data_IF_395440630095
#
_entry.id   IF_395440630095
#
_cell.length_a   1.000
_cell.length_b   1.000
_cell.length_c   1.000
_cell.angle_alpha   90.00
_cell.angle_beta   90.00
_cell.angle_gamma   90.00
#
_symmetry.space_group_name_H-M   'P 1'
#
loop_
_entity.id
_entity.type
_entity.pdbx_description
1 polymer ?
#
# COMPACT_ATOMS: atom_id res chain seq x y z
N UNK A 1 -11.99 27.62 -23.93
CA UNK A 1 -10.86 26.70 -23.27
C UNK A 1 -10.53 25.33 -23.25
N UNK A 2 -9.83 24.37 -23.54
CA UNK A 2 -9.56 23.12 -23.74
C UNK A 2 -10.21 22.31 -23.26
N UNK A 3 -10.08 20.96 -23.70
CA UNK A 3 -11.01 20.01 -23.67
C UNK A 3 -10.64 19.15 -22.51
N UNK A 4 -12.09 18.73 -21.58
CA UNK A 4 -11.78 17.72 -20.70
C UNK A 4 -12.81 16.37 -20.73
N UNK A 5 -12.19 15.01 -20.37
CA UNK A 5 -13.01 14.24 -19.74
C UNK A 5 -13.07 13.67 -18.34
N UNK A 6 -14.09 13.32 -17.77
CA UNK A 6 -14.12 12.94 -16.43
C UNK A 6 -15.13 11.60 -16.72
N UNK A 7 -14.25 10.65 -16.22
CA UNK A 7 -14.90 9.27 -15.93
C UNK A 7 -14.65 8.69 -14.40
N UNK A 8 -15.73 7.92 -13.84
CA UNK A 8 -15.51 7.19 -12.82
C UNK A 8 -15.87 8.25 -11.68
N UNK A 9 -15.69 7.65 -10.24
CA UNK A 9 -16.29 8.66 -9.08
C UNK A 9 -15.10 9.09 -8.43
N UNK A 10 -13.75 9.22 -8.62
CA UNK A 10 -12.85 9.05 -6.99
C UNK A 10 -12.69 10.76 -7.70
N UNK A 11 -12.83 11.96 -6.52
CA UNK A 11 -12.42 13.05 -6.96
C UNK A 11 -13.47 13.85 -8.81
N UNK A 12 -14.08 13.13 -8.78
CA UNK A 12 -14.45 13.75 -10.99
C UNK A 12 -15.46 14.61 -10.04
N UNK A 13 -16.16 15.31 -9.16
CA UNK A 13 -16.79 16.59 -8.82
C UNK A 13 -15.86 17.67 -8.64
N UNK A 14 -14.75 17.74 -8.50
CA UNK A 14 -13.55 18.46 -7.30
C UNK A 14 -13.05 19.24 -8.76
N UNK A 15 -13.01 17.87 -9.59
CA UNK A 15 -12.13 18.38 -11.21
C UNK A 15 -12.93 19.60 -12.03
N UNK A 16 -13.86 18.16 -12.15
CA UNK A 16 -15.20 18.86 -13.47
C UNK A 16 -15.71 20.53 -12.70
N UNK A 17 -15.81 20.87 -11.39
CA UNK A 17 -16.00 22.24 -11.18
C UNK A 17 -14.54 23.07 -11.31
N UNK A 18 -13.35 22.36 -11.19
CA UNK A 18 -11.90 23.46 -11.80
C UNK A 18 -12.27 23.31 -12.96
N UNK A 19 -12.53 22.35 -13.36
CA UNK A 19 -12.51 22.76 -15.08
C UNK A 19 -13.35 23.58 -15.69
N UNK A 20 -14.81 23.40 -15.27
CA UNK A 20 -15.58 24.07 -15.91
C UNK A 20 -15.74 25.99 -15.23
N UNK A 21 -14.89 26.46 -14.04
CA UNK A 21 -14.61 27.66 -13.74
C UNK A 21 -13.08 28.16 -14.29
N UNK A 22 -12.48 27.21 -14.94
CA UNK A 22 -11.52 27.79 -15.58
C UNK A 22 -12.05 28.25 -17.33
N UNK A 23 -13.43 27.75 -17.67
CA UNK A 23 -13.84 27.83 -18.78
C UNK A 23 -13.43 26.64 -20.35
N UNK A 24 -12.74 25.59 -19.58
CA UNK A 24 -12.86 24.54 -19.89
C UNK A 24 -13.94 23.82 -20.54
N UNK A 25 -14.04 23.14 -21.56
CA UNK A 25 -15.01 22.34 -22.16
C UNK A 25 -15.33 20.72 -22.07
N UNK A 26 -16.08 20.33 -21.51
CA UNK A 26 -16.25 18.96 -20.99
C UNK A 26 -16.56 18.35 -22.71
N UNK A 27 -16.01 17.01 -22.78
CA UNK A 27 -16.15 15.97 -23.66
C UNK A 27 -16.70 14.89 -23.06
N UNK A 28 -17.85 14.21 -23.47
CA UNK A 28 -18.47 12.59 -22.93
C UNK A 28 -17.84 11.71 -23.51
N UNK A 29 -17.14 11.60 -25.42
CA UNK A 29 -16.65 10.78 -26.04
C UNK A 29 -14.93 10.56 -25.14
N UNK A 30 -15.17 9.36 -24.62
CA UNK A 30 -13.77 8.39 -24.45
C UNK A 30 -12.38 8.40 -24.97
N UNK A 31 -12.54 8.07 -26.15
CA UNK A 31 -11.66 8.31 -27.77
C UNK A 31 -11.51 9.46 -28.62
N UNK A 32 -11.77 10.06 -27.93
CA UNK A 32 -11.71 11.37 -28.46
C UNK A 32 -10.12 11.62 -27.98
N UNK A 33 -9.02 12.55 -28.74
CA UNK A 33 -7.38 12.60 -28.33
C UNK A 33 -7.41 13.93 -28.13
N UNK A 34 -8.24 15.10 -28.29
CA UNK A 34 -8.38 16.31 -28.46
C UNK A 34 -8.58 17.23 -27.40
N UNK A 35 -8.19 16.17 -26.06
CA UNK A 35 -8.06 16.66 -24.58
C UNK A 35 -7.01 17.10 -24.00
N UNK A 36 -7.06 18.06 -22.72
CA UNK A 36 -6.32 18.71 -21.93
C UNK A 36 -5.67 17.74 -20.83
N UNK A 37 -7.02 17.36 -20.41
CA UNK A 37 -7.34 16.24 -19.31
C UNK A 37 -8.40 15.36 -19.64
N UNK A 38 -7.84 13.85 -19.18
CA UNK A 38 -8.09 13.14 -18.68
C UNK A 38 -8.53 12.51 -17.63
N UNK A 39 -9.49 12.57 -16.92
CA UNK A 39 -9.84 12.39 -15.16
C UNK A 39 -10.31 11.08 -15.50
N UNK A 40 -9.91 9.78 -15.67
CA UNK A 40 -10.80 8.81 -15.15
C UNK A 40 -9.58 7.60 -15.04
N UNK A 41 -10.01 6.43 -14.09
CA UNK A 41 -9.42 5.08 -13.86
C UNK A 41 -9.21 4.85 -15.43
N UNK A 42 -8.03 4.56 -16.07
CA UNK A 42 -7.29 4.07 -17.51
C UNK A 42 -6.68 2.61 -17.05
N UNK A 43 -8.00 1.49 -17.39
CA UNK A 43 -7.19 0.09 -17.43
C UNK A 43 -6.76 -0.36 -18.45
N UNK A 44 -6.45 0.47 -19.45
CA UNK A 44 -6.20 -0.25 -20.64
C UNK A 44 -4.62 0.72 -21.28
N UNK A 45 -4.00 -0.59 -21.52
CA UNK A 45 -2.47 -0.12 -21.87
C UNK A 45 -2.23 0.76 -23.49
N UNK A 46 -3.56 0.59 -24.32
CA UNK A 46 -3.60 1.57 -26.01
C UNK A 46 -4.22 2.78 -25.21
N UNK A 47 -4.71 3.45 -24.38
CA UNK A 47 -5.06 4.42 -24.36
C UNK A 47 -3.66 5.74 -23.56
N UNK A 48 -2.68 4.83 -23.19
CA UNK A 48 -1.52 5.22 -22.99
C UNK A 48 -0.24 5.63 -24.14
N UNK A 49 -0.57 4.79 -25.01
CA UNK A 49 0.18 4.62 -26.38
C UNK A 49 -0.22 6.12 -27.09
N UNK A 50 -1.43 6.67 -27.02
CA UNK A 50 -1.73 7.88 -27.39
C UNK A 50 -1.32 8.79 -26.39
N UNK A 51 -0.92 8.84 -25.85
CA UNK A 51 -0.79 10.26 -24.70
C UNK A 51 0.95 11.13 -25.31
N UNK A 52 0.31 12.15 -25.38
CA UNK A 52 1.22 13.18 -25.64
C UNK A 52 1.68 14.01 -24.93
N UNK A 53 3.13 13.94 -24.00
CA UNK A 53 3.92 14.27 -23.12
C UNK A 53 3.77 16.12 -23.74
N UNK A 54 3.70 16.94 -22.32
CA UNK A 54 3.28 18.66 -22.32
C UNK A 54 2.21 18.66 -23.36
N UNK A 55 1.56 18.10 -23.68
CA UNK A 55 0.40 18.25 -24.20
C UNK A 55 -0.88 18.22 -23.31
N UNK A 56 -0.44 17.03 -22.81
CA UNK A 56 -1.73 16.05 -22.53
C UNK A 56 -1.76 15.62 -20.85
N UNK A 57 -2.94 15.39 -20.00
CA UNK A 57 -2.41 15.31 -18.43
C UNK A 57 -3.25 13.73 -18.68
N UNK A 58 -3.44 13.14 -17.87
CA UNK A 58 -4.05 11.90 -17.77
C UNK A 58 -3.56 11.77 -15.69
N UNK A 59 -5.20 11.35 -15.51
CA UNK A 59 -5.34 11.02 -13.73
C UNK A 59 -4.03 9.90 -13.38
N UNK A 60 -3.63 9.11 -14.08
CA UNK A 60 -2.34 7.85 -13.92
C UNK A 60 -1.49 7.67 -14.66
N UNK A 61 -0.61 7.38 -13.87
CA UNK A 61 0.83 7.28 -14.34
C UNK A 61 0.84 5.81 -14.94
N UNK A 62 1.25 5.25 -16.09
CA UNK A 62 1.21 4.00 -16.10
C UNK A 62 1.81 3.41 -15.67
N UNK A 63 1.94 1.96 -15.88
CA UNK A 63 2.22 0.97 -14.53
C UNK A 63 2.19 1.30 -13.24
N UNK A 64 1.22 2.10 -12.79
CA UNK A 64 1.10 2.54 -11.25
C UNK A 64 1.34 1.04 -10.05
N UNK A 65 0.49 0.34 -10.79
CA UNK A 65 -0.11 -0.93 -10.08
C UNK A 65 1.57 -1.56 -9.56
N UNK A 66 2.54 -1.25 -9.60
CA UNK A 66 4.09 -1.37 -9.29
C UNK A 66 3.86 -0.76 -7.91
N UNK A 67 3.26 -0.12 -7.61
CA UNK A 67 3.13 0.91 -6.12
C UNK A 67 1.92 0.52 -5.43
N UNK A 68 0.75 0.41 -5.85
CA UNK A 68 -0.61 0.28 -5.76
C UNK A 68 -1.20 -1.06 -5.86
N UNK A 69 -0.47 -2.04 -5.99
CA UNK A 69 -0.82 -3.65 -5.66
C UNK A 69 0.20 -4.00 -4.60
N UNK A 70 -1.13 -5.13 -4.03
CA UNK A 70 -0.26 -6.03 -3.18
C UNK A 70 1.02 -6.33 -3.48
N UNK A 71 0.84 -6.92 -4.67
CA UNK A 71 2.02 -8.16 -5.11
C UNK A 71 3.04 -6.76 -5.89
N UNK A 72 2.58 -5.81 -6.47
CA UNK A 72 3.44 -4.94 -6.97
C UNK A 72 4.39 -4.02 -5.88
N UNK A 73 3.73 -3.85 -4.72
CA UNK A 73 4.66 -3.21 -3.62
C UNK A 73 5.32 -4.54 -2.98
N UNK A 74 4.79 -5.63 -2.82
CA UNK A 74 6.22 -6.11 -2.71
C UNK A 74 7.29 -6.61 -3.37
N UNK A 75 7.04 -6.76 -4.94
CA UNK A 75 7.85 -6.79 -5.34
C UNK A 75 8.99 -6.17 -5.76
N UNK A 76 8.51 -4.67 -5.46
CA UNK A 76 9.46 -3.89 -5.79
C UNK A 76 10.61 -3.33 -4.61
N UNK A 77 9.50 -3.62 -3.37
CA UNK A 77 10.52 -3.58 -2.33
C UNK A 77 11.77 -5.00 -1.90
N UNK A 78 11.72 -5.53 -2.88
CA UNK A 78 13.21 -6.48 -2.81
C UNK A 78 12.67 -7.41 -1.69
N UNK A 79 11.70 -7.74 -1.01
CA UNK A 79 10.71 -8.64 -0.38
C UNK A 79 10.68 -10.30 -0.25
N UNK A 80 10.63 -9.90 -1.88
CA UNK A 80 10.93 -11.50 -2.49
C UNK A 80 12.31 -11.73 -1.70
N UNK A 81 12.55 -12.63 -1.14
CA UNK A 81 13.58 -13.13 -0.56
C UNK A 81 14.53 -13.80 -1.77
N UNK A 82 15.56 -12.98 -1.84
CA UNK A 82 16.49 -13.83 -2.86
C UNK A 82 16.83 -15.54 -2.28
N UNK A 83 15.87 -16.34 -2.79
CA UNK A 83 16.65 -17.76 -1.88
C UNK A 83 17.66 -17.56 -2.79
N UNK A 84 19.00 -18.02 -1.97
CA UNK A 84 19.74 -17.90 -2.18
C UNK A 84 20.10 -19.94 -2.13
N UNK A 85 20.08 -19.77 -3.51
CA UNK A 85 20.74 -21.17 -4.08
C UNK A 85 21.86 -21.00 -4.61
N UNK A 86 22.54 -21.47 -3.33
CA UNK A 86 24.01 -21.76 -3.37
C UNK A 86 23.70 -23.38 -4.63
N UNK A 87 24.12 -22.72 -5.81
CA UNK A 87 24.56 -23.54 -6.76
C UNK A 87 25.27 -22.58 -7.90
N UNK A 88 26.61 -23.15 -7.95
CA UNK A 88 27.04 -21.76 -8.90
C UNK A 88 26.91 -22.32 -10.37
N UNK A 89 26.51 -21.08 -11.24
CA UNK A 89 26.06 -20.95 -12.49
C UNK A 89 26.07 -19.50 -12.59
N UNK A 90 27.19 -18.81 -13.46
CA UNK A 90 27.21 -17.71 -14.33
C UNK A 90 25.92 -17.41 -15.16
N UNK A 91 25.16 -16.71 -14.75
CA UNK A 91 24.03 -16.14 -15.93
C UNK A 91 24.41 -14.55 -15.51
N UNK A 92 24.16 -13.42 -16.60
CA UNK A 92 23.55 -12.48 -17.21
C UNK A 92 23.42 -11.18 -16.31
N UNK A 93 24.03 -10.45 -16.51
CA UNK A 93 23.89 -8.79 -15.84
C UNK A 93 22.50 -8.47 -16.53
N UNK A 94 21.72 -8.31 -15.42
CA UNK A 94 20.24 -7.95 -15.56
C UNK A 94 20.00 -6.61 -14.86
N UNK A 95 19.17 -5.69 -15.75
CA UNK A 95 19.70 -4.48 -15.32
C UNK A 95 18.75 -4.11 -13.53
N UNK A 96 19.83 -3.83 -12.66
CA UNK A 96 19.82 -3.03 -11.57
C UNK A 96 18.83 -1.87 -11.60
N UNK A 97 17.53 -1.85 -10.90
CA UNK A 97 16.21 -0.87 -11.03
C UNK A 97 17.22 0.56 -10.22
N UNK A 98 17.11 1.69 -10.45
CA UNK A 98 17.32 2.76 -10.62
C UNK A 98 18.13 3.44 -8.94
N UNK A 99 17.38 2.91 -8.06
CA UNK A 99 17.03 3.55 -6.69
C UNK A 99 18.44 2.60 -5.94
N UNK A 100 18.87 1.55 -6.89
CA UNK A 100 20.12 1.26 -6.64
C UNK A 100 21.68 1.94 -6.90
N UNK A 101 21.39 2.82 -7.29
CA UNK A 101 22.26 4.02 -7.33
C UNK A 101 22.99 4.23 -6.30
N UNK A 102 24.05 4.06 -5.48
CA UNK A 102 24.69 4.88 -4.14
C UNK A 102 25.90 5.82 -5.01
N UNK A 103 25.52 6.77 -5.05
CA UNK A 103 26.80 7.57 -5.37
C UNK A 103 28.20 7.36 -4.29
N UNK A 104 29.25 6.82 -4.72
CA UNK A 104 30.53 6.57 -4.01
C UNK A 104 30.80 8.07 -3.66
N UNK A 105 30.68 8.75 -2.63
CA UNK A 105 31.33 9.72 -1.84
C UNK A 105 32.72 9.74 -1.91
N UNK A 106 33.77 10.58 -2.63
CA UNK A 106 34.73 10.64 -2.95
C UNK A 106 35.24 10.63 -1.18
N UNK A 107 36.22 10.22 -0.97
CA UNK A 107 37.12 10.73 0.71
C UNK A 107 37.83 11.42 0.82
N UNK A 108 37.33 12.87 0.56
CA UNK A 108 38.51 14.36 0.44
C UNK A 108 37.38 15.48 0.97
N UNK A 109 36.89 15.57 2.50
CA UNK A 109 37.52 16.96 3.83
C UNK A 109 36.28 16.42 4.80
N UNK A 110 37.50 16.70 5.87
CA UNK A 110 37.18 17.19 7.77
C UNK A 110 35.78 16.50 8.26
N UNK A 111 35.81 16.08 9.14
CA UNK A 111 35.90 15.63 10.20
C UNK A 111 34.54 16.58 10.84
N UNK A 112 32.93 16.65 10.53
CA UNK A 112 32.13 17.14 11.45
C UNK A 112 30.93 15.67 11.78
N UNK A 113 30.94 15.40 13.27
CA UNK A 113 29.95 14.08 13.29
C UNK A 113 28.57 14.31 13.23
N UNK A 114 28.37 13.85 12.30
CA UNK A 114 27.02 13.51 11.45
C UNK A 114 26.63 11.95 11.98
N UNK A 115 26.24 12.32 13.01
CA UNK A 115 25.31 10.75 12.81
C UNK A 115 24.74 10.18 12.10
N UNK A 116 25.38 9.29 11.47
CA UNK A 116 24.82 8.29 10.14
C UNK A 116 23.52 7.95 10.52
N UNK A 117 22.34 8.47 10.21
CA UNK A 117 21.06 8.23 9.83
C UNK A 117 21.16 7.25 8.83
N UNK A 118 21.02 5.90 9.00
CA UNK A 118 21.08 4.87 8.56
C UNK A 118 19.61 4.49 7.97
N UNK A 119 19.15 5.32 6.45
CA UNK A 119 18.25 4.98 6.12
C UNK A 119 17.57 3.96 6.28
N UNK A 120 16.40 3.50 7.28
CA UNK A 120 15.85 2.08 7.08
C UNK A 120 15.72 1.38 5.51
N UNK A 121 16.11 0.18 5.14
CA UNK A 121 15.98 -0.44 3.97
C UNK A 121 14.34 -0.22 3.80
N UNK A 122 13.85 -0.79 2.94
CA UNK A 122 12.07 -1.14 2.68
C UNK A 122 11.84 -1.89 3.26
N UNK A 123 12.98 -2.77 3.23
CA UNK A 123 12.68 -4.46 4.00
C UNK A 123 12.46 -4.39 5.31
N UNK A 124 13.12 -3.19 6.25
CA UNK A 124 12.73 -3.36 7.54
C UNK A 124 11.81 -2.53 7.77
N UNK A 125 10.36 -1.99 7.33
CA UNK A 125 9.60 -1.45 7.37
C UNK A 125 8.45 -2.25 6.97
N UNK A 126 8.53 -3.18 6.13
CA UNK A 126 7.51 -4.44 5.52
C UNK A 126 7.88 -5.42 6.36
N UNK A 127 6.61 -6.20 7.36
CA UNK A 127 7.12 -7.15 8.12
C UNK A 127 6.93 -8.10 7.03
N UNK A 128 7.38 -9.42 7.56
CA UNK A 128 7.78 -10.73 6.67
C UNK A 128 6.44 -10.87 5.98
N UNK A 129 6.16 -11.53 4.31
CA UNK A 129 5.32 -11.63 3.47
C UNK A 129 5.54 -12.44 2.68
N UNK A 130 4.48 -13.01 2.39
CA UNK A 130 4.58 -14.22 1.45
C UNK A 130 3.67 -14.51 0.43
N UNK A 131 4.15 -14.57 -0.75
CA UNK A 131 3.12 -14.49 -1.67
C UNK A 131 2.41 -16.36 -2.04
N UNK A 132 1.19 -16.36 -1.61
CA UNK A 132 0.79 -17.83 -1.51
C UNK A 132 0.43 -18.23 -3.31
N UNK A 133 0.71 -17.64 -4.31
CA UNK A 133 0.13 -17.76 -5.53
C UNK A 133 1.57 -18.53 -6.39
N UNK A 134 2.91 -18.05 -4.95
CA UNK A 134 4.30 -18.96 -5.36
C UNK A 134 4.05 -20.35 -4.56
N UNK A 135 4.44 -21.25 -5.21
CA UNK A 135 4.50 -22.43 -4.40
C UNK A 135 5.65 -22.82 -3.29
N UNK A 136 7.48 -22.19 -3.95
CA UNK A 136 8.62 -22.00 -2.69
C UNK A 136 8.12 -21.07 -1.91
N UNK A 137 7.93 -19.82 -1.93
CA UNK A 137 7.17 -19.34 -0.93
C UNK A 137 6.03 -19.48 -0.21
N UNK A 138 4.89 -20.54 -0.80
CA UNK A 138 3.64 -21.06 0.00
C UNK A 138 4.26 -22.19 1.14
N UNK A 139 5.26 -23.01 0.48
CA UNK A 139 5.67 -24.20 1.32
C UNK A 139 6.83 -23.52 2.27
N UNK A 140 7.60 -22.46 2.13
CA UNK A 140 8.62 -21.59 2.94
C UNK A 140 7.50 -20.96 4.24
N UNK A 141 6.44 -20.66 3.99
CA UNK A 141 5.47 -20.02 4.87
C UNK A 141 5.18 -21.04 5.89
N UNK A 142 4.29 -21.97 5.43
CA UNK A 142 3.79 -23.27 5.98
C UNK A 142 4.87 -24.40 6.89
N UNK A 143 6.13 -24.91 6.09
CA UNK A 143 7.47 -24.98 7.11
C UNK A 143 7.74 -24.26 7.91
N UNK A 144 8.09 -23.31 8.16
CA UNK A 144 8.55 -21.84 9.07
C UNK A 144 7.37 -21.41 10.07
N UNK A 145 5.99 -21.69 9.58
CA UNK A 145 5.01 -21.34 10.96
C UNK A 145 5.09 -21.63 12.14
N UNK A 146 5.15 -21.08 13.10
CA UNK A 146 5.41 -20.90 14.52
C UNK A 146 4.30 -21.08 15.32
N UNK A 147 3.94 -21.82 16.28
CA UNK A 147 2.72 -21.31 17.28
C UNK A 147 2.36 -20.20 18.00
N UNK A 148 3.36 -19.12 18.18
CA UNK A 148 3.62 -17.75 18.53
C UNK A 148 3.22 -16.34 17.81
N UNK A 149 3.14 -16.41 16.60
CA UNK A 149 3.03 -15.82 15.45
C UNK A 149 1.89 -15.88 14.80
N UNK A 150 0.81 -14.60 14.74
CA UNK A 150 -0.26 -14.51 14.29
C UNK A 150 0.04 -13.75 12.86
N UNK A 151 -0.58 -13.69 11.79
CA UNK A 151 -0.68 -13.82 10.21
C UNK A 151 -1.80 -13.29 9.52
N UNK A 152 -1.63 -12.19 9.11
CA UNK A 152 -2.93 -12.02 7.94
C UNK A 152 -2.80 -12.22 6.92
N UNK A 153 -3.86 -12.65 6.80
CA UNK A 153 -3.71 -13.24 4.69
C UNK A 153 -5.05 -11.64 4.07
N UNK A 154 -3.91 -11.51 3.03
CA UNK A 154 -5.01 -10.23 2.22
C UNK A 154 -4.82 -10.48 1.11
N UNK A 155 -6.25 -10.81 -0.02
CA UNK A 155 -6.49 -11.13 -1.38
C UNK A 155 -5.58 -10.02 -2.25
N UNK A 156 -5.28 -9.75 -3.01
CA UNK A 156 -4.16 -8.95 -3.96
C UNK A 156 -5.57 -8.13 -4.79
N UNK A 157 -6.33 -8.85 -5.05
CA UNK A 157 -7.43 -8.22 -5.59
C UNK A 157 -8.41 -7.35 -5.59
N UNK A 158 -8.69 -7.62 -4.14
CA UNK A 158 -9.74 -7.20 -3.21
C UNK A 158 -9.49 -5.41 -2.89
N UNK A 159 -10.56 -5.06 -2.00
CA UNK A 159 -10.17 -3.49 -1.39
C UNK A 159 -11.04 -3.36 -0.16
N UNK A 160 -10.79 -2.45 0.58
CA UNK A 160 -12.01 -1.79 1.82
C UNK A 160 -11.44 -2.99 2.88
N UNK A 161 -10.68 -3.84 3.18
CA UNK A 161 -10.52 -4.66 4.02
C UNK A 161 -11.53 -6.29 3.41
N UNK A 162 -12.30 -6.12 2.40
CA UNK A 162 -12.71 -7.14 2.46
C UNK A 162 -12.17 -8.64 1.94
N UNK A 163 -12.51 -9.57 2.46
CA UNK A 163 -12.01 -11.00 2.40
C UNK A 163 -10.33 -10.95 2.84
N UNK A 164 -9.98 -10.15 3.77
CA UNK A 164 -8.90 -10.80 5.06
C UNK A 164 -9.25 -11.21 6.16
N UNK A 165 -9.09 -11.68 6.85
CA UNK A 165 -8.68 -12.70 7.93
C UNK A 165 -7.42 -12.82 8.53
N UNK A 166 -7.40 -13.54 9.77
CA UNK A 166 -6.13 -13.92 10.26
C UNK A 166 -6.40 -15.21 10.47
N UNK A 167 -4.74 -15.76 10.89
CA UNK A 167 -4.79 -16.96 11.01
C UNK A 167 -3.54 -16.71 12.67
N UNK A 168 -4.47 -17.43 13.76
CA UNK A 168 -4.11 -17.16 15.21
C UNK A 168 -3.48 -18.38 15.55
N UNK A 169 -4.09 -19.59 14.95
CA UNK A 169 -4.29 -21.05 15.59
C UNK A 169 -3.57 -21.99 14.60
N UNK A 170 -2.92 -23.04 14.90
CA UNK A 170 -2.55 -24.17 13.98
C UNK A 170 -3.67 -24.43 13.23
N UNK A 171 -5.04 -24.31 13.43
CA UNK A 171 -6.38 -25.15 12.96
C UNK A 171 -6.50 -24.14 11.67
N UNK A 172 -6.51 -22.36 12.09
CA UNK A 172 -6.50 -21.39 10.97
C UNK A 172 -5.55 -22.17 10.01
N UNK A 173 -4.14 -22.43 10.02
CA UNK A 173 -3.43 -22.36 9.24
C UNK A 173 -3.68 -23.72 8.02
N UNK A 174 -4.10 -24.98 8.62
CA UNK A 174 -4.35 -25.99 8.36
C UNK A 174 -5.69 -25.94 7.22
N UNK A 175 -6.86 -25.36 8.00
CA UNK A 175 -7.64 -24.85 7.16
C UNK A 175 -7.37 -23.91 6.00
N UNK A 176 -6.50 -23.19 6.42
CA UNK A 176 -6.29 -22.52 4.99
C UNK A 176 -5.25 -23.01 3.95
N UNK A 177 -4.70 -23.85 4.08
CA UNK A 177 -3.82 -24.86 3.31
C UNK A 177 -4.82 -25.67 2.45
N UNK A 178 -5.99 -26.18 2.76
CA UNK A 178 -6.75 -27.25 2.39
C UNK A 178 -7.59 -26.33 1.32
N UNK A 179 -8.03 -25.26 1.79
CA UNK A 179 -8.75 -23.94 1.11
C UNK A 179 -7.75 -23.88 -0.57
N UNK A 180 -6.39 -23.69 -0.25
CA UNK A 180 -5.55 -23.66 -0.88
C UNK A 180 -5.12 -24.63 -2.33
N UNK A 181 -5.42 -25.60 -1.70
CA UNK A 181 -5.09 -27.06 -2.43
C UNK A 181 -6.23 -27.25 -3.23
N UNK A 182 -7.63 -27.49 -2.37
CA UNK A 182 -8.91 -27.33 -3.18
C UNK A 182 -9.71 -26.24 -4.61
N UNK A 183 -8.64 -25.32 -4.55
CA UNK A 183 -9.05 -24.37 -5.47
C UNK A 183 -7.58 -24.66 -6.69
N UNK A 184 -6.86 -25.35 -5.88
CA UNK A 184 -5.68 -25.79 -7.38
C UNK A 184 -6.23 -27.32 -8.07
N UNK A 185 -6.94 -27.84 -7.39
CA UNK A 185 -7.87 -28.80 -7.68
C UNK A 185 -9.21 -28.97 -8.37
N UNK A 186 -9.61 -27.63 -8.08
CA UNK A 186 -11.10 -27.07 -8.82
C UNK A 186 -10.35 -26.52 -9.99
N UNK A 187 -9.36 -26.50 -10.67
CA UNK A 187 -8.61 -25.95 -11.78
C UNK A 187 -8.20 -26.89 -12.86
N UNK A 188 -7.63 -28.18 -11.95
CA UNK A 188 -6.89 -29.10 -13.03
C UNK A 188 -8.41 -30.34 -13.72
N UNK A 189 -9.22 -30.16 -12.88
CA UNK A 189 -10.68 -30.49 -13.18
C UNK A 189 -10.96 -29.49 -14.16
N UNK A 190 -11.18 -28.08 -14.67
CA UNK A 190 -11.57 -27.59 -15.16
C UNK A 190 -11.32 -27.01 -16.24
N UNK A 191 -9.57 -27.46 -16.03
CA UNK A 191 -8.61 -27.07 -17.41
C UNK A 191 -9.42 -27.63 -18.85
N UNK A 192 -9.91 -29.03 -18.80
CA UNK A 192 -10.45 -29.73 -19.39
C UNK A 192 -12.21 -28.99 -20.46
N UNK A 193 -12.57 -27.76 -20.03
CA UNK A 193 -13.47 -27.04 -20.55
C UNK A 193 -13.33 -25.66 -20.60
N UNK A 194 -13.81 -25.27 -22.46
CA UNK A 194 -13.46 -24.22 -22.27
C UNK A 194 -14.16 -23.02 -21.84
N UNK A 195 -14.26 -23.06 -20.45
CA UNK A 195 -15.13 -21.56 -19.91
C UNK A 195 -14.08 -20.53 -19.27
N UNK A 196 -14.60 -19.42 -19.35
CA UNK A 196 -13.22 -18.28 -18.98
C UNK A 196 -12.77 -18.58 -17.69
N UNK A 197 -11.65 -18.65 -17.28
CA UNK A 197 -10.42 -19.28 -16.38
C UNK A 197 -10.46 -18.28 -15.51
N UNK A 198 -11.41 -18.36 -14.67
CA UNK A 198 -11.27 -17.32 -13.28
C UNK A 198 -9.78 -17.73 -12.71
N UNK A 199 -9.04 -17.54 -12.81
CA UNK A 199 -7.63 -17.47 -12.21
C UNK A 199 -8.43 -17.30 -10.74
N UNK A 200 -7.15 -18.28 -9.56
CA UNK A 200 -7.53 -18.20 -8.21
C UNK A 200 -7.48 -16.95 -7.69
N UNK A 201 -7.93 -16.73 -6.97
CA UNK A 201 -7.76 -15.98 -6.30
C UNK A 201 -6.39 -15.44 -5.58
N UNK A 202 -5.87 -14.64 -5.46
CA UNK A 202 -4.22 -14.81 -4.64
C UNK A 202 -4.28 -14.03 -3.34
N UNK A 203 -3.27 -14.63 -2.75
CA UNK A 203 -3.10 -13.81 -1.42
C UNK A 203 -1.76 -13.76 -1.35
N UNK A 204 -1.31 -12.57 -0.56
CA UNK A 204 -0.41 -12.70 0.58
C UNK A 204 -1.03 -12.85 2.06
N UNK A 205 0.36 -13.39 2.66
CA UNK A 205 0.50 -13.60 3.83
C UNK A 205 1.27 -12.99 4.86
N UNK A 206 0.82 -12.08 5.16
CA UNK A 206 1.78 -11.39 6.06
C UNK A 206 1.94 -11.28 7.69
N UNK A 207 3.26 -10.87 7.80
CA UNK A 207 3.26 -11.64 9.51
C UNK A 207 2.32 -9.92 10.11
N UNK A 208 1.85 -10.28 11.08
CA UNK A 208 0.77 -9.53 11.71
C UNK A 208 1.38 -9.03 12.99
N UNK A 209 1.32 -7.26 12.92
CA UNK A 209 1.80 -6.67 13.97
C UNK A 209 0.69 -6.82 15.11
N UNK A 210 1.25 -7.84 15.98
CA UNK A 210 0.41 -7.77 17.25
C UNK A 210 0.90 -6.97 18.53
N UNK A 211 1.74 -6.23 18.51
CA UNK A 211 1.84 -4.72 19.75
C UNK A 211 1.89 -3.72 18.89
N UNK A 212 0.78 -2.89 18.30
CA UNK A 212 1.22 -2.04 17.58
C UNK A 212 0.57 -0.41 18.85
N UNK A 213 1.53 0.51 18.29
CA UNK A 213 1.08 1.52 18.97
C UNK A 213 -0.48 1.70 19.05
N UNK A 214 -0.79 2.52 19.93
CA UNK A 214 -2.23 2.79 20.46
C UNK A 214 -2.72 4.09 21.01
N UNK A 215 -3.56 4.46 19.98
CA UNK A 215 -4.63 5.16 20.57
C UNK A 215 -5.59 5.24 21.78
N UNK A 216 -5.37 5.93 22.66
CA UNK A 216 -6.44 5.61 23.72
C UNK A 216 -7.22 4.37 23.73
N UNK A 217 -6.50 3.06 23.97
CA UNK A 217 -6.72 2.01 23.74
C UNK A 217 -6.42 1.55 22.01
N UNK A 218 -6.89 2.15 21.03
CA UNK A 218 -7.81 1.38 19.98
C UNK A 218 -6.81 1.91 18.82
N UNK A 219 -6.72 0.60 17.47
CA UNK A 219 -5.79 0.59 16.54
C UNK A 219 -5.98 1.45 15.84
N UNK A 220 -4.95 2.36 14.85
CA UNK A 220 -4.78 2.65 14.11
C UNK A 220 -4.06 2.65 12.68
N UNK A 221 -4.20 3.23 11.67
CA UNK A 221 -3.52 3.56 10.90
C UNK A 221 -3.15 4.95 10.39
N UNK A 222 -2.20 5.78 9.36
CA UNK A 222 -2.13 6.81 8.77
C UNK A 222 -2.34 6.77 7.92
N UNK A 223 -3.48 7.45 6.48
CA UNK A 223 -3.60 7.98 5.08
C UNK A 223 -3.01 9.15 5.24
N UNK A 224 -1.58 9.41 4.58
CA UNK A 224 -0.84 10.42 3.71
C UNK A 224 -1.53 10.30 2.27
N UNK A 225 -1.50 11.71 1.69
CA UNK A 225 -1.28 11.94 0.28
C UNK A 225 -0.21 12.59 -0.72
N UNK A 226 0.22 11.57 -1.79
CA UNK A 226 1.00 11.97 -2.36
C UNK A 226 0.64 12.10 -4.16
N UNK A 227 0.91 13.32 -4.53
CA UNK A 227 0.90 13.26 -6.08
C UNK A 227 2.19 13.68 -6.72
N UNK A 228 2.38 12.38 -7.15
CA UNK A 228 3.25 12.43 -8.72
C UNK A 228 2.77 13.58 -9.89
N UNK A 229 3.26 14.61 -9.76
CA UNK A 229 3.25 15.46 -10.88
C UNK A 229 3.77 15.33 -12.16
N UNK A 230 5.12 14.77 -11.95
CA UNK A 230 5.59 14.69 -13.51
C UNK A 230 6.74 13.68 -12.56
N UNK A 231 7.14 12.90 -13.77
CA UNK A 231 8.53 11.83 -13.45
C UNK A 231 9.41 12.11 -14.16
N UNK A 232 9.65 13.02 -14.81
CA UNK A 232 10.92 13.37 -15.29
C UNK A 232 10.32 15.21 -16.07
N UNK A 233 11.46 15.58 -14.33
CA UNK A 233 11.55 16.14 -13.25
C UNK A 233 10.83 15.43 -12.87
N UNK A 234 11.70 14.78 -11.78
CA UNK A 234 10.56 13.49 -10.79
C UNK A 234 10.29 14.97 -9.65
N UNK A 235 8.55 15.26 -9.51
CA UNK A 235 8.24 16.02 -8.60
C UNK A 235 7.37 15.74 -8.04
N UNK A 236 7.05 15.48 -6.94
CA UNK A 236 6.37 14.82 -5.93
C UNK A 236 5.63 15.91 -4.84
N UNK A 237 3.87 15.80 -4.70
CA UNK A 237 3.77 16.68 -3.67
C UNK A 237 3.19 15.65 -2.77
N UNK A 238 3.91 16.45 -1.41
CA UNK A 238 2.93 15.28 -0.24
C UNK A 238 2.14 16.23 0.47
N UNK A 239 0.97 15.77 1.09
CA UNK A 239 -0.12 16.25 1.97
C UNK A 239 -0.43 15.61 2.95
N UNK A 240 0.22 16.22 4.38
CA UNK A 240 -0.37 15.13 5.59
C UNK A 240 -1.94 14.88 5.22
N UNK A 241 -2.75 13.50 5.85
CA UNK A 241 -3.82 13.26 5.60
C UNK A 241 -4.33 13.01 6.82
N UNK A 242 -4.76 12.47 7.36
CA UNK A 242 -5.04 11.90 8.82
C UNK A 242 -4.98 10.81 9.48
N UNK A 243 -5.20 10.05 10.39
CA UNK A 243 -4.85 8.92 11.23
C UNK A 243 -6.59 8.43 11.36
N UNK A 244 -6.80 7.28 10.91
CA UNK A 244 -7.56 6.25 10.95
C UNK A 244 -8.03 5.42 12.43
N UNK A 245 -9.06 5.39 13.13
CA UNK A 245 -8.85 4.53 14.18
C UNK A 245 -10.03 3.39 14.37
N UNK A 246 -9.76 2.43 15.06
CA UNK A 246 -11.06 1.05 15.19
C UNK A 246 -11.66 2.23 16.31
N UNK A 247 -13.34 1.45 15.90
CA UNK A 247 -14.26 1.68 16.82
C UNK A 247 -13.66 1.17 18.34
N UNK A 248 -13.25 -0.08 18.36
CA UNK A 248 -13.43 -0.92 19.40
C UNK A 248 -12.25 -0.59 19.71
N UNK A 249 -11.56 -0.80 21.18
CA UNK A 249 -11.14 -0.96 21.97
C UNK A 249 -9.55 -2.20 21.30
N UNK A 250 -8.40 -2.15 20.97
CA UNK A 250 -7.18 -3.52 20.38
C UNK A 250 -7.78 -4.72 21.35
N UNK A 251 -8.07 -5.35 20.93
CA UNK A 251 -7.49 -7.17 21.16
C UNK A 251 -6.87 -8.12 20.57
N UNK A 252 -5.51 -8.44 21.05
CA UNK A 252 -5.20 -8.95 20.02
C UNK A 252 -5.42 -10.68 20.12
N UNK A 253 -6.53 -11.34 21.08
CA UNK A 253 -6.84 -12.28 20.75
C UNK A 253 -8.47 -12.42 20.74
N UNK A 254 -9.07 -10.87 20.30
CA UNK A 254 -10.57 -10.99 19.92
C UNK A 254 -10.69 -12.13 18.73
N UNK A 255 -11.96 -12.29 18.23
CA UNK A 255 -11.93 -12.76 16.53
C UNK A 255 -13.03 -11.96 15.69
N UNK A 256 -13.01 -10.75 16.48
CA UNK A 256 -13.92 -9.33 15.75
C UNK A 256 -12.79 -8.92 14.97
N UNK A 257 -13.10 -8.86 13.17
CA UNK A 257 -11.86 -8.23 12.61
C UNK A 257 -11.91 -6.91 13.17
N UNK A 258 -13.21 -6.40 13.47
CA UNK A 258 -13.30 -4.48 13.37
C UNK A 258 -12.28 -4.37 14.57
N UNK A 259 -11.66 -4.58 15.51
CA UNK A 259 -11.06 -4.53 16.35
C UNK A 259 -9.25 -4.73 15.70
N UNK A 260 -9.01 -5.51 14.63
CA UNK A 260 -7.73 -5.32 13.83
C UNK A 260 -7.80 -4.76 12.71
N UNK A 261 -8.76 -4.07 11.94
CA UNK A 261 -8.85 -3.44 10.70
C UNK A 261 -9.26 -2.10 10.42
N UNK A 262 -8.83 -1.09 11.09
CA UNK A 262 -9.33 0.22 11.10
C UNK A 262 -10.06 0.61 9.77
N UNK A 263 -9.70 -0.09 8.58
CA UNK A 263 -11.30 0.09 7.21
C UNK A 263 -12.28 1.36 7.76
N UNK A 264 -12.65 1.79 7.15
CA UNK A 264 -13.92 2.77 7.36
C UNK A 264 -15.20 1.72 7.03
N UNK A 265 -15.16 1.05 5.81
CA UNK A 265 -16.25 -0.13 5.55
C UNK A 265 -15.96 -1.39 6.50
N UNK A 266 -15.17 -1.41 7.33
CA UNK A 266 -14.87 -2.65 8.62
C UNK A 266 -15.99 -1.28 9.74
N UNK A 267 -15.21 -0.99 9.73
CA UNK A 267 -15.66 0.38 11.20
C UNK A 267 -17.24 0.47 10.83
N UNK A 268 -17.57 0.88 9.35
CA UNK A 268 -19.52 1.04 8.94
C UNK A 268 -20.30 0.15 10.04
N UNK A 269 -19.56 -1.67 10.18
CA UNK A 269 -20.45 -2.20 10.83
C UNK A 269 -20.62 -2.70 12.22
N UNK A 270 -20.02 -1.88 12.59
CA UNK A 270 -20.37 -1.26 14.21
C UNK A 270 -21.74 -0.72 14.67
N UNK A 271 -22.49 -1.98 15.23
CA UNK A 271 -24.14 -0.76 15.75
C UNK A 271 -24.30 0.67 15.83
N UNK A 272 -22.67 0.84 16.79
CA UNK A 272 -22.68 2.27 17.32
C UNK A 272 -21.67 3.39 16.55
N UNK A 273 -21.47 3.01 14.93
CA UNK A 273 -20.78 3.48 14.03
C UNK A 273 -21.35 5.07 14.23
N UNK A 274 -22.56 5.08 13.88
CA UNK A 274 -23.21 6.66 13.80
C UNK A 274 -22.73 7.20 15.05
N UNK A 275 -22.44 7.03 16.28
CA UNK A 275 -22.10 7.71 17.45
C UNK A 275 -20.95 8.23 17.78
N UNK A 276 -19.74 7.25 16.95
CA UNK A 276 -18.39 6.58 16.89
C UNK A 276 -17.82 7.26 15.68
N UNK A 277 -18.59 7.72 14.53
CA UNK A 277 -18.00 8.03 13.51
C UNK A 277 -16.72 9.59 13.78
N UNK A 278 -16.54 10.43 13.68
CA UNK A 278 -16.30 11.47 14.38
C UNK A 278 -15.03 11.04 15.47
N UNK A 279 -14.97 10.45 16.14
CA UNK A 279 -13.91 9.58 17.19
C UNK A 279 -13.02 8.81 16.29
N UNK A 280 -13.60 8.40 15.15
CA UNK A 280 -12.67 7.25 13.94
C UNK A 280 -11.53 7.84 13.31
N UNK A 281 -11.56 9.54 13.38
CA UNK A 281 -10.99 10.20 12.49
C UNK A 281 -10.09 11.48 12.92
N UNK A 282 -8.95 11.27 13.17
CA UNK A 282 -7.85 12.26 13.83
C UNK A 282 -7.40 13.01 12.50
N UNK A 283 -7.29 14.45 12.51
CA UNK A 283 -6.49 15.15 11.50
C UNK A 283 -4.68 15.13 12.50
N UNK A 284 -4.33 15.51 11.43
CA UNK A 284 -2.48 14.97 12.08
C UNK A 284 -2.39 16.11 13.57
N UNK A 285 -2.62 17.05 14.16
CA UNK A 285 -2.46 17.81 14.47
C UNK A 285 -3.22 17.29 15.79
N UNK A 286 -4.05 16.77 15.84
CA UNK A 286 -4.58 16.25 16.96
C UNK A 286 -3.52 14.92 17.32
N UNK A 287 -3.36 14.55 16.38
CA UNK A 287 -2.51 13.03 16.73
C UNK A 287 -0.96 13.40 17.04
N UNK A 288 -1.00 14.70 16.34
CA UNK A 288 0.35 15.27 17.37
C UNK A 288 0.39 15.92 18.70
N UNK A 289 -0.36 16.10 18.88
CA UNK A 289 -1.00 16.93 20.31
C UNK A 289 -1.02 15.75 21.38
N UNK A 290 -1.73 14.73 20.93
CA UNK A 290 -1.74 13.49 21.64
C UNK A 290 -0.11 12.69 22.17
N UNK A 291 0.73 12.37 20.75
CA UNK A 291 1.60 11.86 20.80
C UNK A 291 2.68 13.18 21.78
N UNK A 292 2.29 14.49 21.59
CA UNK A 292 3.58 15.19 22.57
C UNK A 292 2.85 14.93 23.84
N UNK A 293 1.88 14.88 24.03
CA UNK A 293 1.33 15.07 25.63
C UNK A 293 1.65 13.48 26.29
N UNK A 294 1.35 12.13 25.24
CA UNK A 294 1.51 11.16 25.85
C UNK A 294 2.68 10.01 25.92
N UNK A 295 3.28 10.27 24.75
CA UNK A 295 4.51 9.56 24.25
C UNK A 295 5.48 10.28 24.67
N UNK A 296 5.99 11.39 24.33
CA UNK A 296 7.12 12.27 24.10
C UNK A 296 7.74 11.67 25.22
N UNK A 297 7.82 11.77 26.29
CA UNK A 297 8.85 11.94 27.50
C UNK A 297 9.21 10.32 27.32
N UNK A 298 8.10 9.49 27.30
CA UNK A 298 8.12 7.91 27.69
C UNK A 298 9.20 7.59 26.92
N UNK A 299 8.83 7.77 25.42
CA UNK A 299 9.27 6.90 23.75
C UNK A 299 10.95 7.79 23.84
N UNK A 300 11.14 9.13 24.57
CA UNK A 300 12.05 10.10 23.87
C UNK A 300 12.22 11.08 23.02
N UNK A 301 10.94 11.10 22.45
CA UNK A 301 10.53 11.66 21.42
C UNK A 301 11.11 13.56 21.17
N UNK A 302 11.04 13.97 20.03
CA UNK A 302 11.13 14.95 19.66
C UNK A 302 9.96 15.78 19.93
N UNK A 303 9.79 17.04 20.50
CA UNK A 303 8.23 17.98 20.14
C UNK A 303 8.04 17.55 18.78
N UNK A 304 6.91 17.48 18.45
CA UNK A 304 6.06 17.67 17.15
C UNK A 304 6.26 16.46 16.08
N UNK A 305 6.84 15.87 16.61
CA UNK A 305 7.84 14.19 16.16
C UNK A 305 6.84 13.60 14.97
N UNK A 306 5.36 13.88 15.25
CA UNK A 306 4.21 13.73 14.13
C UNK A 306 4.31 14.11 12.68
N UNK A 307 4.50 15.75 13.32
CA UNK A 307 4.46 16.69 12.40
C UNK A 307 5.96 16.47 11.57
N UNK A 308 6.93 16.69 12.25
CA UNK A 308 8.46 16.62 11.63
C UNK A 308 8.85 15.03 11.25
N UNK A 309 9.78 14.63 11.98
CA UNK A 309 9.75 12.54 11.59
C UNK A 309 9.30 11.91 11.30
N UNK A 310 8.21 11.92 11.76
CA UNK A 310 7.52 11.07 11.39
C UNK A 310 7.11 11.16 9.82
N UNK A 311 6.72 12.38 9.66
CA UNK A 311 6.27 12.69 8.00
C UNK A 311 7.37 12.58 7.33
N UNK A 312 8.68 13.06 7.77
CA UNK A 312 9.96 13.07 6.37
C UNK A 312 10.10 11.11 6.74
N UNK A 313 10.09 10.66 7.43
CA UNK A 313 10.30 9.19 7.58
C UNK A 313 9.71 8.66 7.03
N UNK A 314 8.36 8.83 6.83
CA UNK A 314 7.14 8.21 5.66
C UNK A 314 7.67 8.14 4.29
N UNK A 315 8.13 9.54 3.85
CA UNK A 315 8.90 9.94 2.74
C UNK A 315 9.89 9.10 2.06
N UNK A 316 10.09 8.08 1.42
CA UNK A 316 11.82 7.28 0.43
C UNK A 316 12.19 8.46 -0.15
N UNK A 317 11.65 9.71 -0.15
CA UNK A 317 12.19 10.81 -1.35
C UNK A 317 13.38 11.28 -0.03
N UNK A 318 14.30 11.02 -0.67
CA UNK A 318 15.65 12.21 -0.55
C UNK A 318 15.61 14.05 -0.73
N UNK A 319 16.03 14.31 0.33
CA UNK A 319 17.00 15.46 0.01
C UNK A 319 18.21 15.48 -0.58
#
# INVERSE_FOLDING_TARGET
GPFFFIGGTNGAAIVSSYCERKGWKRIYNKQRDDFKLKWCETKSAANYCNFREGKQLIYQIPNDAVLTTKIGLLSSCGTTRDLNISAGGRLGQSHKPFWLWSPEISPHSSRRCVALCRRPKMAEFIPTTFRMDLRTEREDFFSRYGRTKMWICKPTGLNQGRGIFLLKSQDDVTAFRLKLQNAEDSQASQASRRTLQRQPQPYIVQQYIQNPLLLNGKKFDVRSYLLIACTCPFVVFFRHGYVRLSCNLYDPRSSDPSTHLTNQCMQKKNPLYSQLKEDTVWSMESFNTYVNNKFRVAMGLPWDWVLGTFTVSALPLGH
#
